data_IF_849820630721
#
_entry.id   IF_849820630721
#
_cell.length_a   1.000
_cell.length_b   1.000
_cell.length_c   1.000
_cell.angle_alpha   90.00
_cell.angle_beta   90.00
_cell.angle_gamma   90.00
#
_symmetry.space_group_name_H-M   'P 1'
#
loop_
_entity.id
_entity.type
_entity.pdbx_description
1 polymer ?
#
# COMPACT_ATOMS: atom_id res chain seq x y z
N UNK A 1 -7.16 -46.96 7.88
CA UNK A 1 -5.53 -46.04 7.78
C UNK A 1 -5.46 -45.55 6.46
N UNK A 2 -5.58 -45.93 5.31
CA UNK A 2 -4.72 -44.75 3.97
C UNK A 2 -6.31 -44.14 3.83
N UNK A 3 -7.51 -44.41 4.56
CA UNK A 3 -8.93 -43.18 3.89
C UNK A 3 -8.86 -42.43 4.65
N UNK A 4 -8.59 -42.25 6.39
CA UNK A 4 -8.40 -41.29 7.14
C UNK A 4 -7.17 -40.34 7.01
N UNK A 5 -5.57 -40.96 6.18
CA UNK A 5 -4.81 -40.01 6.01
C UNK A 5 -5.45 -38.88 4.68
N UNK A 6 -6.07 -40.19 3.61
CA UNK A 6 -6.66 -38.80 2.56
C UNK A 6 -7.54 -38.04 2.74
N UNK A 7 -8.62 -38.26 4.09
CA UNK A 7 -9.61 -37.35 4.42
C UNK A 7 -8.86 -36.19 5.21
N UNK A 8 -7.57 -36.67 5.67
CA UNK A 8 -6.91 -35.39 6.65
C UNK A 8 -6.31 -34.45 5.47
N UNK A 9 -5.75 -34.82 4.29
CA UNK A 9 -4.68 -34.43 3.52
C UNK A 9 -5.53 -33.30 2.56
N UNK A 10 -7.41 -33.47 2.20
CA UNK A 10 -7.98 -32.78 1.64
C UNK A 10 -8.42 -31.80 2.38
N UNK A 11 -8.72 -31.92 3.79
CA UNK A 11 -8.85 -30.92 5.10
C UNK A 11 -7.87 -29.95 5.17
N UNK A 12 -6.61 -30.53 5.04
CA UNK A 12 -5.23 -29.46 5.22
C UNK A 12 -5.59 -28.60 3.65
N UNK A 13 -5.39 -29.54 2.92
CA UNK A 13 -5.71 -28.94 1.37
C UNK A 13 -6.58 -27.62 1.17
N UNK A 14 -7.81 -27.59 1.37
CA UNK A 14 -9.26 -27.03 1.62
C UNK A 14 -9.07 -25.39 2.85
N UNK A 15 -8.16 -25.83 3.84
CA UNK A 15 -7.90 -24.56 5.05
C UNK A 15 -6.73 -23.71 4.78
N UNK A 16 -5.92 -23.97 3.38
CA UNK A 16 -4.97 -23.55 2.81
C UNK A 16 -5.16 -22.78 1.78
N UNK A 17 -6.75 -23.15 1.35
CA UNK A 17 -6.94 -22.46 -0.09
C UNK A 17 -8.31 -21.28 0.06
N UNK A 18 -8.49 -21.07 1.11
CA UNK A 18 -9.23 -19.89 1.75
C UNK A 18 -8.75 -18.62 2.07
N UNK A 19 -8.00 -18.35 1.30
CA UNK A 19 -7.58 -17.43 1.14
C UNK A 19 -7.35 -16.64 0.10
N UNK A 20 -7.84 -16.25 -1.09
CA UNK A 20 -7.36 -15.86 -2.23
C UNK A 20 -7.75 -14.58 -2.13
N UNK A 21 -6.98 -13.81 -1.53
CA UNK A 21 -6.96 -11.95 -1.53
C UNK A 21 -6.39 -11.47 -0.25
N UNK A 22 -5.20 -11.89 0.10
CA UNK A 22 -4.92 -10.40 0.67
C UNK A 22 -3.72 -9.69 0.10
N UNK A 23 -4.42 -9.30 -0.78
CA UNK A 23 -3.77 -8.82 -2.18
C UNK A 23 -5.02 -7.55 -2.90
N UNK A 24 -5.91 -7.01 -2.01
CA UNK A 24 -6.78 -5.94 -3.26
C UNK A 24 -7.66 -5.16 -2.21
N UNK A 25 -7.16 -4.61 -0.92
CA UNK A 25 -8.08 -3.24 -0.14
C UNK A 25 -7.11 -2.22 0.45
N UNK A 26 -5.70 -2.61 0.44
CA UNK A 26 -4.52 -2.00 0.83
C UNK A 26 -4.46 -0.59 0.02
N UNK A 27 -4.72 -1.38 -1.26
CA UNK A 27 -4.17 -0.18 -2.55
C UNK A 27 -4.93 1.26 -2.37
N UNK A 28 -5.67 1.53 -1.20
CA UNK A 28 -6.17 3.04 -1.28
C UNK A 28 -5.59 4.03 -0.60
N UNK A 29 -4.18 3.99 -0.10
CA UNK A 29 -4.01 4.67 0.19
C UNK A 29 -2.38 5.16 -0.27
N UNK A 30 -2.23 4.75 -1.69
CA UNK A 30 -0.86 5.50 -2.19
C UNK A 30 -0.11 6.49 -1.26
N UNK A 31 0.86 6.42 -0.88
CA UNK A 31 1.68 7.89 0.44
C UNK A 31 1.48 8.81 -0.67
N UNK A 32 1.08 9.89 -0.20
CA UNK A 32 1.02 11.23 -0.36
C UNK A 32 2.31 11.63 -0.73
N UNK A 33 3.54 11.01 -0.41
CA UNK A 33 5.16 11.11 -0.91
C UNK A 33 4.94 10.20 -2.18
N UNK A 34 4.82 9.10 -2.64
CA UNK A 34 4.87 8.57 -3.97
C UNK A 34 3.96 9.23 -5.04
N UNK A 35 2.97 9.89 -4.50
CA UNK A 35 2.20 10.57 -5.23
C UNK A 35 2.87 12.14 -5.79
N UNK A 36 3.18 12.51 -5.23
CA UNK A 36 3.94 13.88 -5.03
C UNK A 36 5.06 13.60 -6.27
N UNK A 37 5.99 12.84 -5.91
CA UNK A 37 7.17 12.29 -6.80
C UNK A 37 7.21 11.87 -8.40
N UNK A 38 5.73 11.18 -8.66
CA UNK A 38 5.20 10.57 -9.60
C UNK A 38 4.35 12.24 -10.33
N UNK A 39 4.17 13.44 -9.84
CA UNK A 39 3.86 14.17 -10.51
C UNK A 39 4.93 15.31 -10.57
N UNK A 40 5.79 14.90 -10.37
CA UNK A 40 7.62 16.08 -10.23
C UNK A 40 7.51 17.17 -9.47
N UNK A 41 6.75 16.67 -8.20
CA UNK A 41 7.20 17.02 -7.15
C UNK A 41 8.00 16.76 -5.91
N UNK A 42 8.46 17.67 -5.04
CA UNK A 42 9.39 16.73 -3.65
C UNK A 42 8.54 17.41 -2.49
N UNK A 43 9.10 16.71 -1.66
CA UNK A 43 8.27 16.74 -0.35
C UNK A 43 9.11 17.66 0.81
N UNK A 44 9.04 18.53 1.23
CA UNK A 44 9.83 19.01 2.13
C UNK A 44 9.20 19.31 3.54
N UNK A 45 9.58 19.33 4.75
CA UNK A 45 9.18 19.68 6.08
C UNK A 45 8.78 20.90 6.32
N UNK A 46 9.53 21.86 5.37
CA UNK A 46 9.74 23.24 5.56
C UNK A 46 8.91 24.05 4.60
N UNK A 47 9.22 25.35 4.40
CA UNK A 47 8.08 26.05 3.55
C UNK A 47 8.19 25.53 1.95
N UNK A 48 7.31 25.65 0.92
CA UNK A 48 7.89 25.57 -0.28
C UNK A 48 8.56 26.59 -0.94
N UNK A 49 9.81 26.35 -1.86
CA UNK A 49 10.58 27.76 -2.44
C UNK A 49 9.59 28.68 -2.95
N UNK A 50 9.96 29.39 -3.29
CA UNK A 50 9.40 30.72 -3.65
C UNK A 50 8.60 30.79 -5.22
N UNK A 51 9.16 30.01 -5.87
CA UNK A 51 8.59 29.50 -7.28
C UNK A 51 8.27 28.54 -7.19
N UNK A 52 7.87 27.33 -6.24
CA UNK A 52 6.73 26.39 -6.28
C UNK A 52 6.02 26.52 -5.53
N UNK A 53 4.54 25.74 -5.91
CA UNK A 53 3.48 26.46 -5.40
C UNK A 53 2.90 24.35 -4.15
N UNK A 54 2.36 24.73 -3.00
CA UNK A 54 2.28 23.42 -2.56
C UNK A 54 0.89 22.86 -3.23
N UNK A 55 1.15 21.45 -3.93
CA UNK A 55 0.08 20.98 -4.18
C UNK A 55 -0.68 19.96 -3.82
N UNK A 56 0.01 19.23 -2.49
CA UNK A 56 -0.43 18.90 -1.96
C UNK A 56 0.34 18.26 -0.59
N UNK A 57 0.49 17.26 0.32
CA UNK A 57 1.31 16.54 0.95
C UNK A 57 2.04 15.94 1.51
N UNK A 58 3.05 15.43 1.91
CA UNK A 58 3.97 14.21 2.05
C UNK A 58 3.90 13.55 3.66
N UNK A 59 4.54 12.24 3.62
CA UNK A 59 4.36 11.57 4.64
C UNK A 59 3.69 11.57 6.34
N UNK A 60 1.88 11.45 5.47
CA UNK A 60 0.88 11.48 5.62
C UNK A 60 0.55 12.85 6.60
N UNK A 61 1.15 13.58 5.75
CA UNK A 61 0.69 14.96 6.20
C UNK A 61 1.77 15.78 7.24
N UNK A 62 2.81 15.32 7.47
CA UNK A 62 3.84 15.45 7.67
C UNK A 62 4.83 16.75 7.31
N UNK A 63 4.90 16.65 5.95
CA UNK A 63 5.68 17.66 5.09
C UNK A 63 4.66 18.19 4.00
N UNK A 64 5.02 19.07 3.04
CA UNK A 64 4.62 19.46 2.13
C UNK A 64 4.93 19.03 0.48
N UNK A 65 3.92 18.89 -0.24
CA UNK A 65 4.46 18.56 -1.52
C UNK A 65 4.24 19.62 -2.53
N UNK A 66 5.93 20.10 -3.25
CA UNK A 66 5.83 21.12 -4.08
C UNK A 66 6.30 20.72 -5.10
N UNK A 67 5.84 21.54 -5.85
CA UNK A 67 5.96 21.39 -7.70
C UNK A 67 6.20 22.91 -8.01
#
# INVERSE_FOLDING_TARGET
>A
MRTHCLLLLTICFLSFHTAPGAGLTSLGHRPDHYQCVKNGGFCLYSACPVYSKIVGTCYSGKAKCCT
#
